data_IF_707851982509
#
_entry.id   IF_707851982509
#
_cell.length_a   1.000
_cell.length_b   1.000
_cell.length_c   1.000
_cell.angle_alpha   90.00
_cell.angle_beta   90.00
_cell.angle_gamma   90.00
#
_symmetry.space_group_name_H-M   'P 1'
#
loop_
_entity.id
_entity.type
_entity.pdbx_description
1 polymer ?
#
# COMPACT_ATOMS: atom_id res chain seq x y z
N UNK A 1 -30.70 4.25 15.63
CA UNK A 1 -30.10 4.76 14.33
C UNK A 1 -28.56 4.42 14.88
N UNK A 2 -28.10 3.00 14.46
CA UNK A 2 -26.69 2.86 15.04
C UNK A 2 -26.04 3.59 14.28
N UNK A 3 -24.71 4.06 14.92
CA UNK A 3 -23.79 4.96 13.85
C UNK A 3 -22.94 3.31 13.93
N UNK A 4 -22.58 3.64 12.34
CA UNK A 4 -21.77 2.49 11.92
C UNK A 4 -20.38 2.97 12.51
N UNK A 5 -19.66 1.87 12.76
CA UNK A 5 -18.03 2.22 13.43
C UNK A 5 -17.45 2.55 12.34
N UNK A 6 -16.61 4.08 12.34
CA UNK A 6 -15.80 4.61 11.49
C UNK A 6 -14.33 3.49 11.35
N UNK A 7 -14.47 3.02 10.62
CA UNK A 7 -13.79 2.31 9.65
C UNK A 7 -12.70 2.99 8.92
N UNK A 8 -11.74 2.92 9.40
CA UNK A 8 -10.35 3.89 8.69
C UNK A 8 -9.42 2.83 8.34
N UNK A 9 -10.01 1.67 7.97
CA UNK A 9 -8.53 0.80 7.35
C UNK A 9 -9.50 -0.74 7.52
N UNK A 10 -8.59 -1.61 6.59
CA UNK A 10 -8.62 -3.45 6.56
C UNK A 10 -7.60 -3.44 6.43
N UNK A 11 -7.86 -5.04 7.42
CA UNK A 11 -6.64 -5.68 7.21
C UNK A 11 -7.54 -7.00 6.78
N UNK A 12 -6.71 -7.97 6.21
CA UNK A 12 -6.77 -9.19 5.62
C UNK A 12 -5.64 -9.79 5.60
N UNK A 13 -5.83 -11.63 5.04
CA UNK A 13 -5.05 -12.53 5.13
C UNK A 13 -5.20 -12.58 3.53
N UNK A 14 -3.98 -12.87 3.04
CA UNK A 14 -3.95 -13.40 1.47
C UNK A 14 -2.84 -14.68 1.56
N UNK A 15 -3.01 -15.81 0.52
CA UNK A 15 -2.56 -17.01 0.22
C UNK A 15 -1.05 -16.60 0.56
N UNK A 16 -0.21 -17.49 0.98
CA UNK A 16 0.89 -17.28 0.76
C UNK A 16 1.97 -18.03 -0.39
N UNK A 17 1.68 -17.27 -1.57
CA UNK A 17 2.14 -18.08 -2.48
C UNK A 17 2.29 -16.40 -4.16
N UNK A 18 2.56 -16.88 -4.98
CA UNK A 18 3.24 -16.21 -5.90
C UNK A 18 1.98 -15.47 -6.76
N UNK A 19 1.23 -13.96 -6.71
CA UNK A 19 -0.05 -13.71 -7.08
C UNK A 19 -0.25 -12.28 -7.99
N UNK A 20 -0.83 -11.77 -8.06
CA UNK A 20 -1.16 -10.32 -8.28
C UNK A 20 -2.09 -9.55 -7.77
N UNK A 21 -2.00 -10.09 -5.99
CA UNK A 21 -2.58 -9.67 -5.00
C UNK A 21 -2.76 -8.07 -4.53
N UNK A 22 -2.07 -7.21 -4.64
CA UNK A 22 -2.67 -5.80 -4.93
C UNK A 22 -3.28 -5.25 -5.77
N UNK A 23 -2.72 -5.27 -6.61
CA UNK A 23 -3.90 -4.95 -7.59
C UNK A 23 -5.13 -5.48 -7.54
N UNK A 24 -5.57 -6.90 -7.36
CA UNK A 24 -7.11 -7.74 -7.19
C UNK A 24 -7.58 -6.63 -5.94
N UNK A 25 -6.98 -6.54 -4.63
CA UNK A 25 -7.47 -5.84 -3.55
C UNK A 25 -7.76 -4.33 -4.18
N UNK A 26 -7.19 -3.39 -4.67
CA UNK A 26 -6.86 -2.12 -4.63
C UNK A 26 -7.90 -1.86 -6.28
N UNK A 27 -8.14 -2.64 -6.87
CA UNK A 27 -9.49 -2.98 -7.95
C UNK A 27 -10.52 -1.80 -7.93
N UNK A 28 -11.09 -1.96 -6.27
CA UNK A 28 -12.15 -1.40 -6.60
C UNK A 28 -12.05 0.47 -5.87
N UNK A 29 -10.77 1.08 -5.67
CA UNK A 29 -10.40 2.30 -5.16
C UNK A 29 -9.25 2.73 -6.41
N UNK A 30 -9.85 3.99 -6.98
CA UNK A 30 -9.42 4.83 -7.78
C UNK A 30 -7.97 5.10 -7.13
N UNK A 31 -6.91 4.17 -7.53
CA UNK A 31 -5.66 4.84 -6.87
C UNK A 31 -5.34 6.29 -6.85
N UNK A 32 -5.14 7.00 -8.38
CA UNK A 32 -4.78 8.07 -8.92
C UNK A 32 -5.16 8.95 -7.65
N UNK A 33 -6.66 9.04 -6.92
CA UNK A 33 -7.02 10.14 -6.70
C UNK A 33 -6.29 10.20 -5.01
N UNK A 34 -5.37 9.73 -4.74
CA UNK A 34 -4.29 10.05 -3.61
C UNK A 34 -3.04 9.31 -3.89
N UNK A 35 -2.41 9.89 -2.38
CA UNK A 35 -1.06 10.06 -2.32
C UNK A 35 -0.94 8.64 -1.34
N UNK A 36 0.03 7.76 -1.67
CA UNK A 36 0.15 6.47 -0.86
C UNK A 36 1.28 6.40 0.03
N UNK A 37 0.99 6.38 1.02
CA UNK A 37 2.48 6.55 1.71
C UNK A 37 2.82 4.47 2.27
N UNK A 38 3.91 4.28 1.33
CA UNK A 38 4.32 2.42 1.72
C UNK A 38 4.92 2.71 3.05
N UNK A 39 4.43 1.71 4.14
CA UNK A 39 4.27 1.64 5.47
C UNK A 39 5.74 0.06 5.03
N UNK A 40 5.85 -0.46 6.33
CA UNK A 40 6.06 -1.66 6.72
C UNK A 40 6.23 -2.55 5.20
N UNK A 41 6.79 -3.36 5.17
CA UNK A 41 6.64 -4.48 4.24
C UNK A 41 7.86 -5.42 3.94
N UNK A 42 7.41 -6.63 3.84
CA UNK A 42 8.16 -7.64 3.13
C UNK A 42 7.50 -8.17 1.67
N UNK A 43 7.61 -7.65 0.81
CA UNK A 43 6.85 -7.49 -0.33
C UNK A 43 8.09 -7.61 -1.76
N UNK A 44 8.16 -8.62 -2.67
CA UNK A 44 8.63 -8.78 -4.05
C UNK A 44 7.76 -9.18 -4.81
N UNK A 45 8.78 -8.48 -6.32
CA UNK A 45 8.03 -8.92 -7.40
C UNK A 45 9.31 -10.13 -8.26
N UNK A 46 8.76 -11.10 -8.66
CA UNK A 46 9.59 -12.01 -9.79
C UNK A 46 10.19 -11.18 -10.93
N UNK A 47 11.65 -11.12 -10.87
CA UNK A 47 11.98 -10.71 -12.23
C UNK A 47 13.45 -11.65 -12.82
N UNK A 48 13.46 -12.45 -13.93
CA UNK A 48 14.88 -12.63 -14.45
C UNK A 48 15.13 -14.08 -13.77
N UNK A 49 13.61 -14.61 -12.58
CA UNK A 49 14.44 -15.62 -11.66
C UNK A 49 14.69 -15.07 -10.64
N UNK A 50 14.75 -14.12 -9.82
CA UNK A 50 15.34 -13.45 -8.80
C UNK A 50 13.80 -12.71 -7.99
N UNK A 51 14.08 -12.65 -6.50
CA UNK A 51 13.20 -11.36 -6.02
C UNK A 51 13.62 -10.42 -5.65
N UNK A 52 12.91 -9.35 -6.00
CA UNK A 52 13.17 -8.07 -6.60
C UNK A 52 12.30 -7.27 -5.20
N UNK A 53 13.09 -6.11 -4.72
CA UNK A 53 11.78 -5.64 -3.94
C UNK A 53 10.41 -4.43 -4.72
N UNK A 54 9.26 -4.59 -4.28
CA UNK A 54 8.33 -4.19 -5.20
C UNK A 54 8.53 -2.92 -5.09
N UNK A 55 8.57 -2.33 -4.16
CA UNK A 55 8.73 -1.02 -3.54
C UNK A 55 10.51 -0.84 -3.66
N UNK A 56 10.75 0.88 -4.33
CA UNK A 56 12.22 0.95 -4.36
C UNK A 56 12.43 1.29 -2.36
N UNK A 57 13.46 1.37 -2.09
CA UNK A 57 14.33 1.84 -0.73
C UNK A 57 13.80 2.83 -0.53
N UNK A 58 13.42 3.78 -1.06
CA UNK A 58 13.53 5.25 -0.55
C UNK A 58 12.18 5.82 -0.57
N UNK A 59 11.97 7.32 -1.36
CA UNK A 59 10.54 7.97 -1.56
C UNK A 59 9.61 7.14 -0.91
N UNK A 60 9.09 6.88 -0.01
CA UNK A 60 8.20 6.19 0.70
C UNK A 60 6.78 6.53 0.55
N UNK A 61 6.43 8.03 -0.28
CA UNK A 61 5.11 8.72 -0.71
C UNK A 61 5.16 8.25 -2.37
N UNK A 62 4.39 7.74 -2.86
CA UNK A 62 4.08 7.52 -4.26
C UNK A 62 2.58 8.25 -4.68
N UNK A 63 2.44 8.72 -6.01
CA UNK A 63 1.33 9.04 -6.12
C UNK A 63 0.97 8.05 -6.66
N UNK A 64 -1.05 7.88 -7.25
CA UNK A 64 -1.79 7.00 -7.17
C UNK A 64 -1.23 6.02 -9.02
N UNK A 65 -0.75 7.11 -9.53
CA UNK A 65 -0.25 6.73 -11.09
C UNK A 65 1.37 5.68 -10.88
N UNK A 66 2.03 6.46 -9.74
CA UNK A 66 3.19 5.79 -9.47
C UNK A 66 3.07 4.55 -8.66
N UNK A 67 2.23 4.21 -8.19
CA UNK A 67 1.82 3.31 -7.07
C UNK A 67 1.02 2.10 -8.25
N UNK A 68 0.54 2.22 -9.10
CA UNK A 68 0.11 1.59 -10.36
C UNK A 68 1.41 1.07 -11.09
N UNK A 69 2.12 1.26 -11.38
CA UNK A 69 3.44 1.33 -12.01
C UNK A 69 3.79 0.16 -11.43
N UNK A 70 4.03 0.08 -9.55
CA UNK A 70 4.46 -1.56 -9.34
C UNK A 70 3.72 -2.22 -9.26
N UNK A 71 2.32 -1.66 -8.71
CA UNK A 71 1.35 -3.23 -8.46
C UNK A 71 0.41 -3.60 -9.64
N UNK A 72 0.24 -2.76 -11.08
CA UNK A 72 -0.26 -3.48 -12.32
C UNK A 72 0.62 -3.98 -13.06
N UNK A 73 1.16 -4.73 -12.93
CA UNK A 73 1.78 -4.79 -14.20
C UNK A 73 1.85 -6.99 -14.38
N UNK A 74 2.89 -7.50 -15.74
CA UNK A 74 2.38 -8.92 -15.87
C UNK A 74 3.28 -9.18 -14.88
N UNK A 75 4.27 -8.97 -13.96
CA UNK A 75 5.67 -9.58 -13.41
C UNK A 75 4.43 -10.45 -11.94
N UNK A 76 4.36 -11.55 -11.62
CA UNK A 76 3.56 -11.90 -10.18
C UNK A 76 4.66 -11.56 -8.72
N UNK A 77 3.62 -11.58 -8.36
CA UNK A 77 4.35 -10.66 -6.51
C UNK A 77 4.41 -12.02 -6.04
N UNK A 78 5.68 -11.75 -4.76
CA UNK A 78 5.51 -12.62 -3.24
C UNK A 78 5.26 -12.22 -2.34
N UNK A 79 4.27 -11.61 -1.21
CA UNK A 79 3.95 -10.56 -0.12
C UNK A 79 3.75 -11.26 1.11
N UNK A 80 4.81 -11.24 1.81
CA UNK A 80 4.28 -11.50 3.12
C UNK A 80 3.52 -11.07 4.04
N UNK A 81 3.85 -9.47 4.25
CA UNK A 81 3.22 -8.42 4.57
C UNK A 81 3.69 -6.90 3.63
N UNK A 82 2.58 -6.27 3.55
CA UNK A 82 2.66 -4.65 3.42
C UNK A 82 1.75 -3.82 3.87
N UNK A 83 1.98 -3.28 4.07
CA UNK A 83 1.39 -1.44 4.18
C UNK A 83 0.98 -0.43 3.72
N UNK A 84 -0.27 -0.50 3.41
CA UNK A 84 -0.40 1.06 2.09
C UNK A 84 -1.27 1.81 2.65
N UNK A 85 -1.24 3.15 3.42
CA UNK A 85 -1.84 4.45 4.10
C UNK A 85 -2.00 5.40 2.28
N UNK A 86 -3.59 5.80 2.04
CA UNK A 86 -4.21 6.30 1.27
C UNK A 86 -4.59 7.83 1.45
N UNK A 87 -3.69 8.82 1.43
CA UNK A 87 -4.33 10.48 1.55
C UNK A 87 -4.88 11.09 0.46
N UNK A 88 -6.27 11.47 0.50
CA UNK A 88 -6.42 12.13 -0.71
C UNK A 88 -5.22 13.47 -1.43
N UNK A 89 -5.32 13.86 -2.53
CA UNK A 89 -4.70 14.25 -3.56
C UNK A 89 -4.91 15.82 -2.68
N UNK A 90 -3.78 16.64 -2.39
CA UNK A 90 -3.08 17.77 -1.71
C UNK A 90 -3.65 17.90 -0.34
N UNK A 91 -4.14 16.72 0.32
CA UNK A 91 -3.57 16.59 1.90
C UNK A 91 -2.27 16.21 2.25
N UNK A 92 -2.04 16.38 3.13
CA UNK A 92 -0.66 16.62 4.14
C UNK A 92 -0.27 15.15 4.58
N UNK A 93 0.83 13.95 3.67
CA UNK A 93 0.88 13.03 4.24
C UNK A 93 2.02 13.24 5.53
N UNK A 94 1.06 12.85 6.74
CA UNK A 94 1.66 12.59 7.71
C UNK A 94 1.85 11.17 7.61
N UNK A 95 3.44 10.68 8.03
CA UNK A 95 3.97 9.39 8.48
C UNK A 95 3.82 9.58 9.77
N UNK A 96 2.61 9.41 10.20
CA UNK A 96 2.63 8.70 11.59
C UNK A 96 3.02 7.02 12.07
N UNK A 97 4.58 7.13 12.49
CA UNK A 97 5.21 6.46 12.75
C UNK A 97 5.50 6.07 14.23
N UNK A 98 5.13 6.98 15.22
CA UNK A 98 5.78 7.23 16.67
C UNK A 98 4.03 7.39 16.84
N UNK A 99 4.14 7.10 18.16
CA UNK A 99 2.93 6.96 19.16
C UNK A 99 2.80 8.89 19.74
N UNK A 100 4.25 9.42 19.69
CA UNK A 100 4.18 10.90 19.41
C UNK A 100 3.83 11.68 18.52
N UNK A 101 3.31 10.89 17.36
CA UNK A 101 2.98 12.14 16.28
C UNK A 101 1.41 12.21 16.50
N UNK A 102 0.98 11.42 17.59
CA UNK A 102 -0.41 11.38 17.94
C UNK A 102 -0.94 12.86 18.53
N UNK A 103 -0.14 13.89 19.15
CA UNK A 103 -0.27 14.75 20.27
C UNK A 103 -0.27 16.24 19.67
N UNK A 104 -1.48 16.03 18.48
CA UNK A 104 -1.60 17.34 18.00
C UNK A 104 -3.04 18.15 18.96
N UNK A 105 -2.52 18.62 19.63
CA UNK A 105 -3.17 19.24 20.52
C UNK A 105 -4.17 18.36 21.17
#
# INVERSE_FOLDING_TARGET
MGMEPNVRGISFEIPNEYGQWLINILKPIDCKKYNWLIGSGEEYRLRDNDLIPLFPQGDRILKGEELLRFIDTAESQYIIFVDLKAFPEGASVLEIDKYDDFDGK
#
